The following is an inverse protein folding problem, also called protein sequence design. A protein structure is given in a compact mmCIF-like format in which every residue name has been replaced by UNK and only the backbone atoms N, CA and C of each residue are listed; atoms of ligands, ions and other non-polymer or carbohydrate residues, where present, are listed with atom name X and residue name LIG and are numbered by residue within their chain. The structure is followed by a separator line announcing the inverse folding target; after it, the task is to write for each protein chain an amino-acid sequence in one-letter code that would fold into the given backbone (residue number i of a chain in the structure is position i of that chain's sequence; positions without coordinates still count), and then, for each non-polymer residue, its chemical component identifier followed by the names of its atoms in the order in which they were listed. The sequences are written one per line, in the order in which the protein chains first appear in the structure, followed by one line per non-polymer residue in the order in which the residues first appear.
data_IF_492715434363
#
_entry.id   IF_492715434363
#
_cell.length_a   1.000
_cell.length_b   1.000
_cell.length_c   1.000
_cell.angle_alpha   90.00
_cell.angle_beta   90.00
_cell.angle_gamma   90.00
#
_symmetry.space_group_name_H-M   'P 1'
#
loop_
_entity.id
_entity.type
_entity.pdbx_description
1 polymer ?
#
# COMPACT_ATOMS: atom_id res chain seq x y z
N UNK A 1 16.08 -6.10 47.12
CA UNK A 1 15.44 -6.70 46.15
C UNK A 1 14.36 -6.15 45.54
N UNK A 2 14.91 -6.19 44.03
CA UNK A 2 14.46 -5.49 42.77
C UNK A 2 12.74 -5.69 42.71
N UNK A 3 12.32 -4.86 42.66
CA UNK A 3 11.01 -4.85 42.90
C UNK A 3 10.00 -4.93 41.66
N UNK A 4 9.68 -6.33 40.65
CA UNK A 4 8.99 -6.82 39.33
C UNK A 4 8.25 -5.70 38.93
N UNK A 5 7.43 -4.75 40.04
CA UNK A 5 6.48 -3.69 39.54
C UNK A 5 7.28 -2.58 38.69
N UNK A 6 8.55 -2.04 39.44
CA UNK A 6 9.17 -1.44 38.83
C UNK A 6 9.92 -1.01 37.55
N UNK A 7 10.12 -2.16 37.31
CA UNK A 7 10.44 -2.93 36.42
C UNK A 7 9.52 -2.34 35.08
N UNK A 8 8.11 -3.40 35.35
CA UNK A 8 7.50 -3.12 34.13
C UNK A 8 6.97 -1.98 33.98
N UNK A 9 6.52 -0.61 34.89
CA UNK A 9 6.53 0.76 34.98
C UNK A 9 7.51 1.30 34.34
N UNK A 10 8.72 0.88 34.25
CA UNK A 10 9.78 1.72 33.51
C UNK A 10 9.74 1.15 31.96
N UNK A 11 9.29 -0.06 31.40
CA UNK A 11 8.42 -0.33 30.19
C UNK A 11 7.35 -0.41 29.79
N UNK A 12 6.99 0.57 30.01
CA UNK A 12 5.28 0.95 29.74
C UNK A 12 6.21 2.50 28.90
N UNK A 13 6.59 2.00 27.47
CA UNK A 13 7.04 2.81 26.45
C UNK A 13 6.02 4.00 26.41
N UNK A 14 6.54 5.25 26.43
CA UNK A 14 5.63 6.68 25.97
C UNK A 14 4.85 6.23 24.51
N UNK A 15 3.77 5.93 25.16
CA UNK A 15 2.58 5.37 23.46
C UNK A 15 2.10 7.12 23.52
N UNK A 16 2.90 7.76 22.20
CA UNK A 16 2.11 9.02 21.92
C UNK A 16 0.45 8.85 22.26
N UNK A 17 -0.23 9.23 23.06
CA UNK A 17 -1.38 9.44 23.22
C UNK A 17 -1.91 10.47 21.44
N UNK A 18 -1.80 9.69 20.82
CA UNK A 18 -3.05 10.49 19.58
C UNK A 18 -3.89 10.27 19.89
N UNK A 19 -4.63 11.40 19.71
CA UNK A 19 -6.06 11.74 20.13
C UNK A 19 -6.64 10.70 19.12
N UNK A 20 -7.31 9.51 20.49
CA UNK A 20 -8.69 8.58 19.29
C UNK A 20 -9.74 9.49 18.45
N UNK A 21 -9.34 9.57 17.69
CA UNK A 21 -10.24 10.73 17.14
C UNK A 21 -11.62 9.37 16.41
N UNK A 22 -12.58 8.81 16.93
CA UNK A 22 -13.58 7.98 16.49
C UNK A 22 -14.18 8.48 15.41
N UNK A 23 -13.03 8.76 13.89
CA UNK A 23 -13.70 8.70 12.96
C UNK A 23 -14.49 7.25 12.30
N UNK A 24 -15.79 7.08 12.55
CA UNK A 24 -16.34 6.21 11.67
C UNK A 24 -15.77 5.57 10.99
N UNK A 25 -14.86 5.10 10.57
CA UNK A 25 -14.28 4.34 9.33
C UNK A 25 -14.55 3.08 8.98
N UNK A 26 -15.72 3.32 7.81
CA UNK A 26 -15.96 1.65 7.09
C UNK A 26 -14.76 1.07 7.12
N UNK A 27 -14.09 -0.01 8.19
CA UNK A 27 -12.97 -0.83 8.10
C UNK A 27 -13.70 -1.69 7.07
N UNK A 28 -12.87 -1.93 5.86
CA UNK A 28 -12.97 -2.57 4.62
C UNK A 28 -12.74 -3.98 4.66
N UNK A 29 -13.16 -4.52 4.56
CA UNK A 29 -13.03 -6.87 4.43
C UNK A 29 -11.75 -6.05 3.07
N UNK A 30 -10.82 -7.32 3.20
CA UNK A 30 -9.81 -7.65 2.26
C UNK A 30 -10.59 -7.66 0.44
N UNK A 31 -11.92 -8.01 1.30
CA UNK A 31 -12.43 -8.48 0.05
C UNK A 31 -13.46 -7.18 -0.80
N UNK A 32 -13.23 -5.99 -0.11
CA UNK A 32 -13.36 -4.89 -0.75
C UNK A 32 -12.54 -4.41 -2.08
N UNK A 33 -11.47 -4.45 -2.03
CA UNK A 33 -10.22 -4.09 -2.99
C UNK A 33 -10.74 -4.18 -4.12
N UNK A 34 -11.03 -5.36 -4.76
CA UNK A 34 -10.97 -5.82 -5.90
C UNK A 34 -12.64 -4.76 -6.67
N UNK A 35 -13.57 -4.25 -5.93
CA UNK A 35 -14.90 -3.55 -6.04
C UNK A 35 -14.16 -2.21 -6.19
N UNK A 36 -13.72 -1.59 -4.98
CA UNK A 36 -13.07 -0.35 -5.15
C UNK A 36 -12.19 -0.33 -6.20
N UNK A 37 -10.97 -1.35 -7.02
CA UNK A 37 -10.72 -1.76 -8.35
C UNK A 37 -12.10 -1.07 -9.57
N UNK A 38 -12.82 -1.98 -9.58
CA UNK A 38 -13.61 -2.21 -10.68
C UNK A 38 -14.89 -0.64 -10.96
N UNK A 39 -15.10 -0.42 -9.40
CA UNK A 39 -16.17 0.86 -9.52
C UNK A 39 -15.40 2.23 -9.73
N UNK A 40 -14.58 2.21 -9.40
CA UNK A 40 -13.48 3.52 -9.19
C UNK A 40 -12.55 3.45 -9.48
N UNK A 41 -11.54 2.41 -10.19
CA UNK A 41 -10.02 2.80 -10.36
C UNK A 41 -9.82 2.34 -12.03
N UNK A 42 -11.08 1.73 -12.60
CA UNK A 42 -11.09 1.36 -14.13
C UNK A 42 -12.51 2.37 -14.44
N UNK A 43 -12.88 2.87 -13.77
CA UNK A 43 -13.71 4.31 -14.02
C UNK A 43 -13.17 5.65 -14.51
N UNK A 44 -12.70 6.29 -13.44
CA UNK A 44 -11.79 7.42 -13.27
C UNK A 44 -10.30 7.54 -13.85
N UNK A 45 -9.95 5.99 -13.83
CA UNK A 45 -8.75 6.14 -14.86
C UNK A 45 -8.81 5.85 -15.92
N UNK A 46 -8.08 6.10 -17.19
CA UNK A 46 -7.52 5.47 -18.29
C UNK A 46 -6.58 4.76 -18.58
N UNK A 47 -6.89 3.37 -17.93
CA UNK A 47 -5.90 2.25 -17.74
C UNK A 47 -5.69 1.39 -18.91
N UNK A 48 -4.62 1.27 -19.67
CA UNK A 48 -4.14 0.84 -20.65
C UNK A 48 -3.75 -1.21 -20.25
N UNK A 49 -4.37 -1.88 -21.05
CA UNK A 49 -4.12 -3.45 -20.85
C UNK A 49 -3.22 -4.04 -20.05
N UNK A 50 -1.88 -3.23 -20.05
CA UNK A 50 -0.71 -3.61 -19.78
C UNK A 50 -0.52 -3.19 -18.16
N UNK A 51 -0.97 -1.70 -17.69
CA UNK A 51 -1.44 -1.09 -16.67
C UNK A 51 -2.08 -1.68 -15.90
N UNK A 52 -3.53 -2.08 -16.46
CA UNK A 52 -4.58 -3.28 -15.31
C UNK A 52 -4.04 -4.62 -15.40
N UNK A 53 -3.25 -5.23 -15.91
CA UNK A 53 -2.43 -6.44 -15.45
C UNK A 53 -1.34 -6.09 -14.49
N UNK A 54 -0.37 -5.30 -14.77
CA UNK A 54 0.50 -4.83 -13.87
C UNK A 54 -0.05 -4.43 -12.49
N UNK A 55 -1.41 -3.91 -12.34
CA UNK A 55 -1.76 -3.64 -11.37
C UNK A 55 -2.96 -4.74 -10.28
N UNK A 56 -3.50 -5.55 -11.19
CA UNK A 56 -3.93 -6.98 -10.67
C UNK A 56 -2.57 -7.64 -10.32
N UNK A 57 -1.56 -7.93 -10.89
CA UNK A 57 -0.60 -8.69 -10.36
C UNK A 57 -0.08 -7.74 -9.12
N UNK A 58 -0.04 -6.24 -8.90
CA UNK A 58 0.58 -5.57 -7.25
C UNK A 58 -0.67 -6.07 -6.30
N UNK A 59 -2.22 -6.31 -6.97
CA UNK A 59 -3.29 -6.26 -6.22
C UNK A 59 -2.71 -8.05 -5.64
N UNK A 60 -2.60 -9.07 -6.43
CA UNK A 60 -2.39 -10.46 -5.91
C UNK A 60 -1.05 -10.59 -4.93
N UNK A 61 -0.07 -9.75 -5.02
CA UNK A 61 0.99 -10.32 -4.16
C UNK A 61 1.50 -9.08 -3.03
N UNK A 62 0.70 -8.18 -3.25
CA UNK A 62 0.66 -7.10 -2.27
C UNK A 62 -0.39 -7.20 -1.49
N UNK A 63 -1.89 -6.79 -1.96
CA UNK A 63 -2.78 -6.43 -1.66
C UNK A 63 -3.65 -7.49 -0.80
N UNK A 64 -3.90 -8.41 -1.16
CA UNK A 64 -3.85 -10.24 -0.71
C UNK A 64 -3.45 -10.03 0.68
N UNK A 65 -2.20 -9.60 0.71
CA UNK A 65 -1.79 -10.26 1.65
C UNK A 65 -1.96 -9.27 3.21
N UNK A 66 -1.95 -10.13 4.48
CA UNK A 66 -1.92 -9.08 5.54
C UNK A 66 -1.00 -7.86 5.33
N UNK A 67 -0.79 -6.87 5.31
CA UNK A 67 0.05 -6.33 5.77
C UNK A 67 1.11 -5.96 6.82
N UNK A 68 2.06 -6.62 6.68
CA UNK A 68 3.09 -6.89 8.05
C UNK A 68 3.79 -5.18 8.31
N UNK A 69 3.56 -4.13 7.10
CA UNK A 69 4.03 -2.90 6.68
C UNK A 69 2.91 -1.60 7.28
N UNK A 70 2.19 -1.86 8.16
CA UNK A 70 1.17 -0.51 8.15
C UNK A 70 1.62 0.58 8.07
N UNK A 71 2.98 0.83 9.04
CA UNK A 71 3.54 1.72 9.43
C UNK A 71 4.03 2.83 7.75
N UNK A 72 4.67 1.44 6.90
CA UNK A 72 4.92 2.08 5.66
C UNK A 72 4.22 2.09 4.36
N UNK A 73 2.89 1.60 4.55
CA UNK A 73 2.36 1.11 3.40
C UNK A 73 2.60 -0.75 3.07
N UNK A 74 1.80 -0.90 1.96
CA UNK A 74 1.80 -2.36 1.77
C UNK A 74 3.55 -2.54 1.01
N UNK A 75 4.23 -3.62 1.39
CA UNK A 75 5.53 -4.40 1.13
C UNK A 75 6.21 -3.61 -0.20
N UNK A 76 7.66 -3.84 -0.08
CA UNK A 76 8.42 -3.79 -1.34
C UNK A 76 8.04 -4.46 -2.32
N UNK A 77 7.86 -3.71 -3.47
CA UNK A 77 7.65 -4.60 -4.94
C UNK A 77 8.52 -5.51 -4.91
N UNK A 78 8.22 -6.55 -5.38
CA UNK A 78 9.41 -7.96 -5.81
C UNK A 78 9.76 -6.67 -6.94
N UNK A 79 11.17 -7.62 -7.21
CA UNK A 79 12.27 -7.34 -8.24
C UNK A 79 11.48 -6.77 -9.57
N UNK A 80 11.54 -6.21 -10.44
CA UNK A 80 10.77 -5.99 -11.14
C UNK A 80 11.15 -6.94 -12.60
N UNK A 81 12.55 -7.79 -11.97
CA UNK A 81 13.12 -9.02 -12.96
C UNK A 81 11.99 -9.74 -12.82
N UNK A 82 11.51 -10.12 -11.46
CA UNK A 82 10.45 -11.11 -11.43
C UNK A 82 9.27 -11.10 -11.82
N UNK A 83 9.06 -9.98 -11.67
CA UNK A 83 7.64 -9.70 -12.37
C UNK A 83 7.74 -9.33 -13.93
N UNK A 84 8.49 -9.02 -14.52
CA UNK A 84 8.56 -9.45 -15.90
C UNK A 84 8.65 -10.52 -16.31
N UNK A 85 9.24 -11.68 -15.73
CA UNK A 85 9.63 -12.88 -15.97
C UNK A 85 8.04 -13.51 -15.62
N UNK A 86 6.93 -13.42 -14.79
CA UNK A 86 5.87 -13.82 -14.41
C UNK A 86 4.67 -13.43 -15.32
N UNK A 87 5.23 -12.02 -15.72
CA UNK A 87 4.24 -11.80 -16.82
C UNK A 87 4.35 -11.48 -18.21
N UNK A 88 5.60 -12.17 -18.88
CA UNK A 88 6.12 -12.54 -19.71
C UNK A 88 6.20 -11.21 -20.77
N UNK A 89 6.57 -10.14 -20.11
CA UNK A 89 6.13 -8.88 -20.89
C UNK A 89 7.87 -8.23 -20.88
N UNK A 90 8.10 -7.21 -21.83
CA UNK A 90 9.20 -6.50 -21.75
C UNK A 90 9.49 -5.94 -20.58
N UNK A 91 10.83 -5.54 -20.07
CA UNK A 91 11.46 -5.23 -19.22
C UNK A 91 10.88 -3.52 -19.59
N UNK A 92 11.13 -3.30 -20.90
CA UNK A 92 10.92 -1.60 -20.65
C UNK A 92 9.16 -1.22 -20.58
N UNK A 93 8.25 -1.90 -21.16
CA UNK A 93 7.12 -1.92 -21.30
C UNK A 93 6.21 -1.73 -19.82
N UNK A 94 7.07 -3.12 -19.14
CA UNK A 94 6.91 -2.87 -17.22
C UNK A 94 7.47 -1.71 -16.53
N UNK A 95 8.42 -1.04 -16.97
CA UNK A 95 9.07 0.30 -16.65
C UNK A 95 8.04 1.37 -16.92
N UNK A 96 7.46 0.97 -17.68
CA UNK A 96 6.85 2.58 -18.79
C UNK A 96 5.54 2.46 -17.68
N UNK A 97 4.97 1.52 -17.60
CA UNK A 97 3.53 1.16 -16.80
C UNK A 97 3.46 1.32 -15.11
N UNK A 98 5.00 0.67 -14.68
CA UNK A 98 5.03 1.21 -13.27
C UNK A 98 4.94 3.00 -13.39
N UNK A 99 6.09 3.48 -14.08
CA UNK A 99 6.14 4.86 -14.07
C UNK A 99 4.80 5.61 -14.29
N UNK A 100 3.83 4.84 -15.16
CA UNK A 100 2.26 5.87 -15.31
C UNK A 100 1.68 5.51 -13.69
N UNK A 101 1.74 3.84 -13.43
CA UNK A 101 0.78 3.99 -12.38
C UNK A 101 1.38 4.99 -11.18
N UNK A 102 2.75 5.30 -10.78
CA UNK A 102 3.27 6.14 -10.18
C UNK A 102 2.56 6.87 -10.36
N UNK A 103 2.38 7.64 -11.87
CA UNK A 103 2.33 9.05 -12.12
C UNK A 103 0.78 9.17 -11.60
N UNK A 104 -0.21 8.40 -11.52
CA UNK A 104 -1.43 8.22 -11.04
C UNK A 104 -1.47 7.94 -9.28
N UNK A 105 -0.54 8.04 -8.97
CA UNK A 105 -0.14 7.77 -7.20
C UNK A 105 -0.85 6.23 -6.76
N UNK A 106 -0.84 5.37 -7.60
CA UNK A 106 -1.65 4.31 -7.10
C UNK A 106 0.33 3.51 -6.47
N UNK A 107 1.28 4.15 -6.92
CA UNK A 107 2.25 3.46 -6.78
C UNK A 107 3.49 4.42 -5.89
N UNK A 108 4.31 4.75 -4.71
CA UNK A 108 5.71 5.56 -4.25
C UNK A 108 6.45 4.81 -4.54
N UNK A 109 7.71 5.32 -5.21
CA UNK A 109 8.90 4.88 -5.69
C UNK A 109 9.58 6.14 -3.97
N UNK A 110 10.13 5.28 -3.31
CA UNK A 110 11.35 5.90 -2.58
C UNK A 110 12.68 5.54 -2.54
N UNK A 111 12.96 4.71 -3.16
CA UNK A 111 14.50 4.16 -4.13
C UNK A 111 14.29 3.52 -5.35
N UNK A 112 15.27 3.88 -6.12
CA UNK A 112 15.34 2.96 -7.27
C UNK A 112 15.26 1.33 -7.07
N UNK A 113 14.19 0.66 -7.61
CA UNK A 113 13.87 -0.75 -7.30
C UNK A 113 13.12 -0.85 -5.97
N UNK A 114 12.94 0.01 -4.65
CA UNK A 114 12.02 0.01 -3.79
C UNK A 114 10.62 1.09 -4.32
N UNK A 115 9.65 -0.15 -4.88
CA UNK A 115 8.28 0.50 -4.55
C UNK A 115 7.31 0.29 -3.50
N UNK A 116 6.76 1.25 -3.06
CA UNK A 116 6.14 0.81 -2.11
C UNK A 116 4.36 0.78 -2.81
N UNK A 117 3.66 0.40 -2.36
CA UNK A 117 1.90 0.41 -2.95
C UNK A 117 1.29 0.65 -1.89
N UNK A 118 -0.03 1.51 -1.88
CA UNK A 118 -0.99 2.14 -1.50
C UNK A 118 -2.07 0.62 -1.10
N UNK A 119 -3.07 1.03 -0.05
CA UNK A 119 -3.86 -0.48 -0.68
C UNK A 119 -5.13 -0.22 -1.35
N UNK A 120 -5.41 1.05 -0.71
CA UNK A 120 -6.70 1.81 -1.73
C UNK A 120 -6.53 2.82 -2.66
N UNK A 121 -5.48 2.35 -3.61
CA UNK A 121 -5.11 2.76 -4.86
C UNK A 121 -4.65 4.44 -4.77
N UNK A 122 -5.33 5.36 -4.25
CA UNK A 122 -5.12 6.51 -3.60
C UNK A 122 -5.16 7.04 -2.35
N UNK A 123 -4.54 8.44 -2.73
CA UNK A 123 -4.37 8.95 -1.09
C UNK A 123 -5.44 9.08 -0.44
N UNK A 124 -6.87 9.84 -0.93
CA UNK A 124 -8.24 9.80 -1.00
C UNK A 124 -8.91 8.59 -0.59
N UNK A 125 -8.72 7.56 -1.15
CA UNK A 125 -9.63 5.92 -0.98
C UNK A 125 -8.60 6.15 0.31
N UNK A 126 -7.27 5.94 0.47
CA UNK A 126 -6.86 5.42 1.48
C UNK A 126 -7.11 6.12 2.84
N UNK A 127 -7.83 7.68 2.75
CA UNK A 127 -8.35 8.32 4.03
C UNK A 127 -10.05 8.11 4.11
N UNK A 128 -10.51 7.65 3.24
CA UNK A 128 -12.14 7.66 3.38
C UNK A 128 -12.06 5.90 4.17
N UNK A 129 -11.40 5.01 4.00
CA UNK A 129 -11.09 3.44 4.40
C UNK A 129 -10.11 3.78 5.89
N UNK A 130 -10.41 4.68 6.03
CA UNK A 130 -8.83 5.14 7.47
C UNK A 130 -7.60 4.36 7.43
N UNK A 131 -7.00 4.14 6.36
CA UNK A 131 -5.58 3.84 5.48
C UNK A 131 -4.79 4.96 6.49
N UNK A 132 -4.21 4.77 7.55
CA UNK A 132 -3.06 6.11 7.75
C UNK A 132 -1.68 5.55 7.32
N UNK A 133 -0.47 5.71 6.45
CA UNK A 133 0.50 5.57 6.32
C UNK A 133 1.56 6.26 6.57
N UNK A 134 2.79 6.03 7.24
CA UNK A 134 3.32 7.47 7.35
C UNK A 134 3.88 8.17 5.75
N UNK A 135 3.99 9.52 5.69
CA UNK A 135 3.77 10.50 4.70
C UNK A 135 5.03 10.08 4.24
N UNK A 136 5.38 9.65 3.08
CA UNK A 136 6.69 9.33 2.42
C UNK A 136 6.97 10.51 1.44
N UNK A 137 6.60 11.73 1.51
CA UNK A 137 6.66 13.20 1.22
C UNK A 137 8.50 13.95 2.07
N UNK A 138 9.24 13.47 1.79
CA UNK A 138 10.23 14.44 2.09
C UNK A 138 10.47 15.71 0.98
#
# INVERSE_FOLDING_TARGET
MVDIHSIIKTHRNKVDEGEIVNLDFDEPTTSEIPDVFFDNILVNFKLSRLETIVLMYLYRKVWCRSNMYQKHGISQLLSLTDMVKQLDFKIEEIHSAIRKLENFGFIVTIRIGQYFVRRYFTKDLDAQFGQTYDDFEV
#
